data_IF_864870195768
#
_entry.id   IF_864870195768
#
_cell.length_a   1.000
_cell.length_b   1.000
_cell.length_c   1.000
_cell.angle_alpha   90.00
_cell.angle_beta   90.00
_cell.angle_gamma   90.00
#
_symmetry.space_group_name_H-M   'P 1'
#
loop_
_entity.id
_entity.type
_entity.pdbx_description
1 polymer ?
#
# COMPACT_ATOMS: atom_id res chain seq x y z
N UNK A 1 13.76 -42.85 -38.48
CA UNK A 1 14.23 -41.85 -38.35
C UNK A 1 14.37 -42.66 -36.73
N UNK A 2 15.41 -42.53 -36.03
CA UNK A 2 16.03 -43.79 -35.31
C UNK A 2 15.43 -43.81 -33.80
N UNK A 3 15.10 -45.49 -34.13
CA UNK A 3 14.86 -45.76 -32.87
C UNK A 3 15.75 -45.49 -31.44
N UNK A 4 15.80 -44.55 -30.74
CA UNK A 4 16.01 -44.38 -29.33
C UNK A 4 15.87 -45.38 -28.28
N UNK A 5 16.98 -46.28 -28.31
CA UNK A 5 16.94 -47.21 -27.00
C UNK A 5 15.94 -46.59 -25.78
N UNK A 6 15.22 -47.83 -25.43
CA UNK A 6 14.23 -47.76 -24.61
C UNK A 6 14.37 -46.85 -23.15
N UNK A 7 15.65 -46.85 -22.91
CA UNK A 7 16.25 -46.06 -22.07
C UNK A 7 15.90 -44.97 -22.02
N UNK A 8 16.50 -44.24 -23.38
CA UNK A 8 16.33 -42.49 -23.03
C UNK A 8 14.87 -42.19 -23.84
N UNK A 9 14.20 -43.19 -24.23
CA UNK A 9 12.69 -42.69 -23.97
C UNK A 9 12.25 -42.19 -22.76
N UNK A 10 12.63 -43.27 -21.82
CA UNK A 10 12.16 -42.91 -20.85
C UNK A 10 12.95 -41.92 -19.55
N UNK A 11 14.29 -41.42 -20.02
CA UNK A 11 14.39 -40.20 -19.45
C UNK A 11 14.20 -38.85 -20.09
N UNK A 12 13.83 -38.84 -21.55
CA UNK A 12 13.05 -37.85 -22.39
C UNK A 12 11.31 -37.24 -21.69
N UNK A 13 10.65 -38.54 -21.57
CA UNK A 13 9.57 -38.42 -20.48
C UNK A 13 9.11 -37.84 -19.35
N UNK A 14 10.40 -38.55 -18.45
CA UNK A 14 10.39 -38.17 -16.96
C UNK A 14 10.96 -36.50 -16.87
N UNK A 15 11.77 -36.35 -18.04
CA UNK A 15 12.53 -35.05 -18.05
C UNK A 15 10.86 -34.08 -18.29
N UNK A 16 10.05 -34.65 -19.62
CA UNK A 16 9.56 -33.21 -19.91
C UNK A 16 8.48 -33.05 -18.81
N UNK A 17 7.81 -34.29 -18.47
CA UNK A 17 6.91 -34.71 -17.35
C UNK A 17 7.35 -33.28 -15.76
N UNK A 18 8.90 -33.68 -15.77
CA UNK A 18 9.13 -32.93 -14.38
C UNK A 18 9.58 -31.38 -14.53
N UNK A 19 9.54 -30.86 -16.38
CA UNK A 19 9.03 -29.46 -16.61
C UNK A 19 8.20 -29.31 -16.53
N UNK A 20 7.17 -29.61 -17.10
CA UNK A 20 5.77 -29.71 -16.96
C UNK A 20 5.31 -28.95 -15.67
N UNK A 21 5.99 -30.03 -14.52
CA UNK A 21 5.33 -29.69 -13.12
C UNK A 21 6.25 -28.73 -12.91
N UNK A 22 7.52 -28.32 -12.96
CA UNK A 22 7.90 -27.35 -12.29
C UNK A 22 7.62 -26.26 -12.90
N UNK A 23 7.17 -26.07 -14.46
CA UNK A 23 6.41 -24.67 -15.04
C UNK A 23 5.08 -24.06 -14.47
N UNK A 24 4.20 -25.46 -14.21
CA UNK A 24 2.94 -25.38 -13.50
C UNK A 24 2.75 -24.40 -12.43
N UNK A 25 3.95 -25.23 -11.51
CA UNK A 25 3.93 -24.94 -10.59
C UNK A 25 4.49 -23.27 -9.83
N UNK A 26 5.86 -23.04 -10.76
CA UNK A 26 6.17 -21.66 -10.89
C UNK A 26 4.90 -20.57 -11.21
N UNK A 27 4.37 -21.04 -12.13
CA UNK A 27 3.14 -19.86 -12.85
C UNK A 27 2.43 -20.06 -11.27
N UNK A 28 2.08 -20.65 -10.65
CA UNK A 28 0.90 -20.90 -9.93
C UNK A 28 1.72 -20.08 -8.19
N UNK A 29 2.98 -20.06 -8.03
CA UNK A 29 3.35 -19.70 -7.47
C UNK A 29 3.80 -18.24 -7.42
N UNK A 30 4.22 -17.72 -8.76
CA UNK A 30 4.04 -16.34 -8.60
C UNK A 30 3.05 -15.54 -8.72
N UNK A 31 1.75 -15.98 -9.20
CA UNK A 31 0.25 -15.49 -8.86
C UNK A 31 -0.11 -15.65 -7.54
N UNK A 32 0.40 -16.16 -6.47
CA UNK A 32 0.34 -16.55 -5.21
C UNK A 32 1.24 -15.50 -4.40
N UNK A 33 1.99 -15.45 -4.93
CA UNK A 33 3.19 -14.01 -4.10
C UNK A 33 2.57 -13.20 -4.61
N UNK A 34 2.07 -12.44 -5.88
CA UNK A 34 2.18 -11.43 -5.53
C UNK A 34 0.94 -11.18 -5.20
N UNK A 35 -0.35 -11.65 -4.87
CA UNK A 35 -1.13 -11.54 -3.86
C UNK A 35 -0.83 -11.46 -2.50
N UNK A 36 0.06 -12.28 -1.95
CA UNK A 36 0.58 -12.14 -0.56
C UNK A 36 1.49 -10.64 -0.71
N UNK A 37 1.89 -10.45 -1.05
CA UNK A 37 2.68 -8.64 -1.38
C UNK A 37 1.84 -7.78 -1.34
N UNK A 38 0.84 -8.01 -2.26
CA UNK A 38 0.26 -6.77 -1.98
C UNK A 38 -1.25 -6.72 -0.84
N UNK A 39 -1.39 -8.32 -0.51
CA UNK A 39 -2.08 -8.41 1.30
C UNK A 39 -1.09 -7.56 2.00
N UNK A 40 -0.20 -7.88 2.21
CA UNK A 40 1.08 -7.23 3.13
C UNK A 40 0.95 -5.80 3.35
N UNK A 41 1.48 -5.22 1.91
CA UNK A 41 1.55 -3.86 1.35
C UNK A 41 -0.09 -3.30 2.50
N UNK A 42 -0.60 -4.09 1.96
CA UNK A 42 -2.24 -3.21 2.74
C UNK A 42 -2.41 -3.53 4.15
N UNK A 43 -1.66 -4.56 4.63
CA UNK A 43 -2.04 -4.54 5.81
C UNK A 43 -0.81 -3.73 6.67
N UNK A 44 0.11 -3.43 6.02
CA UNK A 44 1.56 -2.44 6.96
C UNK A 44 0.68 -0.76 6.60
N UNK A 45 0.43 -0.69 5.66
CA UNK A 45 -0.67 0.95 5.46
C UNK A 45 -1.59 0.89 6.48
N UNK A 46 -2.49 0.08 6.53
CA UNK A 46 -3.27 0.08 7.91
C UNK A 46 -2.87 -0.08 9.57
N UNK A 47 -1.65 -0.75 9.51
CA UNK A 47 -1.24 -0.36 10.83
C UNK A 47 -0.40 0.70 11.08
N UNK A 48 0.23 0.85 10.34
CA UNK A 48 0.98 2.33 10.25
C UNK A 48 -0.13 3.46 10.14
N UNK A 49 -1.26 3.41 9.45
CA UNK A 49 -2.01 4.37 9.58
C UNK A 49 -3.31 4.35 11.26
N UNK A 50 -3.33 3.10 12.09
CA UNK A 50 -3.76 3.31 13.26
C UNK A 50 -2.68 3.38 14.40
N UNK A 51 -1.13 3.51 14.15
CA UNK A 51 -0.31 3.63 14.84
C UNK A 51 -0.34 5.56 14.91
N UNK A 52 -0.48 5.72 13.51
CA UNK A 52 -0.32 7.44 13.16
C UNK A 52 -1.57 8.43 14.40
N UNK A 53 -2.78 7.49 13.73
CA UNK A 53 -4.29 7.89 14.23
C UNK A 53 -3.99 7.63 15.83
N UNK A 54 -3.75 7.11 16.22
CA UNK A 54 -3.49 6.82 17.90
C UNK A 54 -2.36 8.28 18.71
N UNK A 55 -1.35 7.92 18.09
CA UNK A 55 0.08 8.79 18.27
C UNK A 55 -1.10 10.53 17.95
N UNK A 56 -1.69 11.12 16.79
CA UNK A 56 -2.15 11.80 16.75
C UNK A 56 -3.35 12.58 17.85
N UNK A 57 -4.00 11.41 18.35
CA UNK A 57 -5.00 11.56 19.29
C UNK A 57 -4.52 11.82 20.02
N UNK A 58 -3.54 11.00 20.75
CA UNK A 58 -2.88 11.70 22.08
C UNK A 58 -1.99 13.01 22.54
N UNK A 59 -1.43 13.41 21.24
CA UNK A 59 -1.15 14.76 21.11
C UNK A 59 -2.06 15.36 20.86
N UNK A 60 -3.32 15.53 20.55
CA UNK A 60 -4.24 16.87 20.08
C UNK A 60 -4.64 16.72 21.55
N UNK A 61 -4.97 15.32 22.67
CA UNK A 61 -5.57 15.57 23.98
C UNK A 61 -4.63 16.30 24.80
N UNK A 62 -3.62 16.12 24.70
CA UNK A 62 -2.57 17.14 25.58
C UNK A 62 -2.38 18.64 25.19
N UNK A 63 -3.03 18.56 24.26
CA UNK A 63 -3.05 20.04 23.51
C UNK A 63 -1.53 20.91 23.04
N UNK A 64 -0.52 19.64 22.90
CA UNK A 64 0.63 19.73 21.92
C UNK A 64 0.97 20.25 20.82
N UNK A 65 -0.24 21.06 20.18
CA UNK A 65 -0.62 21.43 19.00
C UNK A 65 0.67 21.85 17.77
N UNK A 66 1.44 22.52 18.59
CA UNK A 66 3.62 22.97 17.95
C UNK A 66 4.15 21.36 17.67
N UNK A 67 4.10 20.45 18.17
CA UNK A 67 4.38 19.26 18.74
C UNK A 67 4.11 17.72 17.15
N UNK A 68 2.39 18.14 17.16
CA UNK A 68 2.15 17.26 16.06
C UNK A 68 2.62 17.63 15.08
N UNK A 69 3.19 19.01 14.64
CA UNK A 69 3.71 19.44 13.13
C UNK A 69 5.51 18.18 12.81
N UNK A 70 5.73 18.98 14.12
CA UNK A 70 6.98 18.18 14.18
C UNK A 70 7.01 16.62 14.14
N UNK A 71 5.75 16.02 14.97
CA UNK A 71 5.06 14.41 14.90
C UNK A 71 5.40 14.21 13.56
N UNK A 72 4.29 14.85 12.60
CA UNK A 72 3.70 14.33 11.57
C UNK A 72 4.96 14.98 10.25
N UNK A 73 6.05 15.51 10.79
CA UNK A 73 7.18 16.03 9.97
C UNK A 73 8.51 14.74 9.75
N UNK A 74 8.40 13.82 11.13
CA UNK A 74 8.92 12.22 11.71
C UNK A 74 8.11 11.32 10.74
N UNK A 75 7.43 11.54 10.81
CA UNK A 75 6.41 10.34 10.18
C UNK A 75 6.76 10.15 8.46
N UNK A 76 7.53 10.90 8.11
CA UNK A 76 7.72 10.87 6.60
C UNK A 76 9.38 10.12 7.33
N UNK A 77 9.07 8.94 6.59
CA UNK A 77 10.07 7.58 6.65
C UNK A 77 10.06 6.97 5.22
N UNK A 78 10.67 5.53 4.74
CA UNK A 78 11.25 5.35 3.51
C UNK A 78 9.75 4.67 3.04
N UNK A 79 8.80 4.42 4.06
CA UNK A 79 8.07 3.46 3.63
C UNK A 79 6.58 4.49 3.90
N UNK A 80 6.72 5.86 4.41
CA UNK A 80 5.20 6.82 4.16
C UNK A 80 5.70 8.34 3.26
N UNK A 81 5.12 8.21 1.92
CA UNK A 81 5.69 9.36 1.52
C UNK A 81 5.01 10.27 1.95
N UNK A 82 3.94 10.63 2.72
CA UNK A 82 3.51 11.62 3.53
C UNK A 82 1.78 11.37 3.87
N UNK A 83 1.41 12.45 5.15
CA UNK A 83 0.88 12.23 5.48
C UNK A 83 -0.25 13.55 5.81
N UNK A 84 -1.20 13.51 5.34
CA UNK A 84 -2.55 15.06 5.69
C UNK A 84 -3.23 15.25 6.34
N UNK A 85 -3.87 15.83 6.96
CA UNK A 85 -4.89 16.54 7.93
C UNK A 85 -5.68 17.60 7.35
N UNK A 86 -6.83 17.31 6.73
CA UNK A 86 -7.78 17.83 5.87
C UNK A 86 -8.92 18.48 7.09
N UNK A 87 -9.43 19.26 6.71
CA UNK A 87 -11.12 19.48 7.31
C UNK A 87 -12.09 19.17 6.05
N UNK A 88 -12.74 18.49 6.45
CA UNK A 88 -13.97 17.91 5.73
C UNK A 88 -14.97 18.89 5.25
N UNK A 89 -15.10 20.08 6.10
CA UNK A 89 -15.92 21.71 5.69
C UNK A 89 -15.55 22.08 4.55
N UNK A 90 -14.52 22.56 4.46
CA UNK A 90 -13.49 23.55 3.41
C UNK A 90 -12.35 22.81 2.45
N UNK A 91 -12.36 21.33 2.89
CA UNK A 91 -11.47 20.40 2.28
C UNK A 91 -10.02 20.71 2.20
N UNK A 92 -9.72 21.79 2.72
CA UNK A 92 -8.33 22.42 3.12
C UNK A 92 -7.53 21.67 3.72
N UNK A 93 -6.06 21.47 3.66
CA UNK A 93 -5.17 20.71 4.36
C UNK A 93 -4.73 21.75 5.70
N UNK A 94 -5.19 21.14 6.90
CA UNK A 94 -4.59 21.94 8.05
C UNK A 94 -3.80 21.51 8.30
N UNK A 95 -3.03 20.73 8.35
CA UNK A 95 -1.91 20.08 8.35
C UNK A 95 -1.04 19.25 7.75
N UNK A 96 -0.02 18.77 7.37
CA UNK A 96 0.80 17.81 6.64
C UNK A 96 2.18 17.83 6.88
N UNK A 97 2.66 16.19 6.65
CA UNK A 97 4.15 16.02 6.66
C UNK A 97 4.86 16.59 5.48
N UNK A 98 4.40 17.57 4.54
CA UNK A 98 4.49 18.54 4.01
C UNK A 98 4.47 19.82 3.89
N UNK A 99 5.06 20.65 4.84
CA UNK A 99 4.26 21.83 5.29
C UNK A 99 4.03 22.99 3.83
N UNK A 100 4.64 22.66 2.69
CA UNK A 100 4.48 23.54 1.81
C UNK A 100 2.85 23.78 0.84
N UNK A 101 2.92 22.62 1.36
CA UNK A 101 0.86 22.04 1.35
C UNK A 101 0.24 22.76 2.18
N UNK A 102 0.07 23.51 3.16
CA UNK A 102 -0.73 23.53 4.33
C UNK A 102 -1.49 24.82 3.83
N UNK A 103 -2.66 25.11 4.16
CA UNK A 103 -3.46 25.67 3.69
C UNK A 103 -4.21 25.34 2.08
N UNK A 104 -3.41 24.73 1.37
CA UNK A 104 -3.66 23.98 -0.08
C UNK A 104 -5.17 23.30 -0.38
N UNK A 105 -5.99 23.16 -1.10
CA UNK A 105 -7.28 22.12 -1.23
C UNK A 105 -6.63 20.49 -1.08
N UNK A 106 -7.34 19.74 -0.93
CA UNK A 106 -6.46 18.07 -1.12
C UNK A 106 -7.00 17.83 -2.60
N UNK A 107 -6.93 17.17 -3.37
CA UNK A 107 -6.95 16.66 -4.08
C UNK A 107 -8.23 15.79 -4.19
N UNK A 108 -9.16 16.28 -5.24
CA UNK A 108 -10.05 16.04 -5.91
C UNK A 108 -10.89 14.10 -5.58
N UNK A 109 -9.33 13.79 -6.05
CA UNK A 109 -9.48 11.84 -5.98
C UNK A 109 -10.22 11.34 -4.15
N UNK A 110 -9.32 12.12 -3.42
CA UNK A 110 -9.42 11.74 -2.09
C UNK A 110 -10.86 12.63 -1.07
N UNK A 111 -11.52 13.49 -1.76
CA UNK A 111 -12.74 14.38 -1.57
C UNK A 111 -13.53 13.26 -1.81
N UNK A 112 -13.72 12.47 -3.21
CA UNK A 112 -14.74 11.97 -3.55
C UNK A 112 -14.72 10.28 -2.59
N UNK A 113 -13.07 9.92 -2.68
CA UNK A 113 -13.26 8.84 -2.02
C UNK A 113 -13.62 9.27 -0.24
N UNK A 114 -13.47 10.30 -0.01
CA UNK A 114 -13.86 10.67 1.51
C UNK A 114 -15.55 10.65 1.72
N UNK A 115 -15.91 11.24 0.62
CA UNK A 115 -17.20 11.10 0.39
C UNK A 115 -18.31 9.62 -0.07
N UNK A 116 -18.04 8.70 -0.57
CA UNK A 116 -18.32 7.62 -1.01
C UNK A 116 -17.55 6.55 -0.19
N UNK A 117 -16.40 6.17 0.53
CA UNK A 117 -16.37 5.56 1.79
C UNK A 117 -17.44 5.04 3.27
N UNK A 118 -17.49 3.91 3.30
CA UNK A 118 -18.38 3.75 4.44
C UNK A 118 -17.37 3.28 5.48
N UNK A 119 -16.15 3.65 5.48
CA UNK A 119 -15.14 3.28 6.05
C UNK A 119 -13.77 3.69 6.12
N UNK A 120 -13.04 2.93 6.62
CA UNK A 120 -11.50 3.23 6.52
C UNK A 120 -11.12 1.96 5.44
N UNK A 121 -10.96 2.63 4.37
CA UNK A 121 -9.91 1.20 3.41
C UNK A 121 -8.96 1.52 2.65
N UNK A 122 -7.80 0.11 2.46
CA UNK A 122 -6.97 0.63 1.79
C UNK A 122 -7.07 0.94 0.14
N UNK A 123 -6.95 2.01 -0.42
CA UNK A 123 -6.89 2.00 -2.07
C UNK A 123 -5.28 2.63 -2.59
N UNK A 124 -5.44 1.90 -4.04
CA UNK A 124 -4.34 1.97 -4.60
C UNK A 124 -4.60 3.11 -5.55
N UNK A 125 -3.69 4.48 -5.98
CA UNK A 125 -4.30 5.14 -6.74
C UNK A 125 -2.21 5.70 -7.76
N UNK A 126 -2.68 6.12 -9.19
CA UNK A 126 -1.39 6.19 -9.22
C UNK A 126 -1.26 7.98 -9.37
N UNK A 127 0.11 8.09 -8.51
CA UNK A 127 0.64 9.77 -8.56
C UNK A 127 1.68 9.62 -9.67
N UNK A 128 2.00 10.31 -10.57
CA UNK A 128 2.83 10.23 -11.72
C UNK A 128 3.10 8.91 -12.28
N UNK A 129 4.23 8.31 -11.81
CA UNK A 129 4.46 7.15 -12.61
C UNK A 129 4.60 5.83 -11.68
N UNK A 130 4.31 6.07 -9.80
CA UNK A 130 4.10 5.42 -9.05
C UNK A 130 3.07 5.05 -8.65
N UNK A 131 2.82 3.64 -8.30
CA UNK A 131 1.65 2.93 -7.80
C UNK A 131 1.83 3.32 -6.21
N UNK A 132 0.81 3.96 -5.37
CA UNK A 132 1.00 4.38 -3.72
C UNK A 132 -0.41 3.81 -3.25
N UNK A 133 -0.01 3.20 -2.06
CA UNK A 133 -1.41 2.81 -1.62
C UNK A 133 -1.76 3.57 0.09
N UNK A 134 -2.95 4.33 -0.28
CA UNK A 134 -3.38 5.12 0.65
C UNK A 134 -4.61 4.59 1.16
N UNK A 135 -4.88 5.28 3.03
CA UNK A 135 -5.86 5.36 3.69
C UNK A 135 -6.18 6.74 3.92
N UNK A 136 -7.66 6.68 3.68
CA UNK A 136 -8.62 7.97 4.53
C UNK A 136 -9.09 7.55 5.76
N UNK A 137 -9.10 8.12 7.17
CA UNK A 137 -9.43 7.95 8.29
C UNK A 137 -10.47 8.75 8.89
N UNK A 138 -11.45 8.78 9.26
CA UNK A 138 -12.12 10.03 9.94
C UNK A 138 -11.04 9.90 11.69
N UNK A 139 -11.47 11.57 11.86
CA UNK A 139 -10.67 11.77 13.48
C UNK A 139 -11.71 12.14 13.99
#
# INVERSE_FOLDING_TARGET
MNSLGLKWKFIITTTLILLIIVGLFSLYNLKFQEKIIRDDDKERVRLITEIIKNGLVTIMLEGRGKEFQKFLESLVAEDIEEVRIFNPSNYRIVASSVPGEIGSRIYDEDIQKYRTQSGPEVFSHKRGNKLVYSMLVPI
#
